data_IF_360083716332
#
_entry.id   IF_360083716332
#
_cell.length_a   1.000
_cell.length_b   1.000
_cell.length_c   1.000
_cell.angle_alpha   90.00
_cell.angle_beta   90.00
_cell.angle_gamma   90.00
#
_symmetry.space_group_name_H-M   'P 1'
#
loop_
_entity.id
_entity.type
_entity.pdbx_description
1 polymer ?
#
# COMPACT_ATOMS: atom_id res chain seq x y z
N UNK A 1 3.59 -4.02 14.93
CA UNK A 1 3.16 -5.86 13.89
C UNK A 1 3.75 -6.89 14.14
N UNK A 2 5.13 -6.54 14.58
CA UNK A 2 6.39 -7.76 14.76
C UNK A 2 6.55 -8.64 13.46
N UNK A 3 6.38 -8.09 12.07
CA UNK A 3 6.49 -8.55 11.27
C UNK A 3 8.24 -8.41 10.54
N UNK A 4 9.11 -9.18 10.13
CA UNK A 4 10.00 -8.49 9.26
C UNK A 4 10.08 -7.69 8.18
N UNK A 5 11.11 -6.42 8.46
CA UNK A 5 10.99 -5.51 7.75
C UNK A 5 10.88 -6.15 6.39
N UNK A 6 10.36 -5.40 5.24
CA UNK A 6 10.37 -5.57 3.62
C UNK A 6 11.92 -5.19 3.47
N UNK A 7 12.77 -5.68 2.15
CA UNK A 7 13.58 -5.29 1.56
C UNK A 7 13.04 -4.66 0.60
N UNK A 8 13.62 -3.13 0.51
CA UNK A 8 13.56 -2.56 -1.24
C UNK A 8 13.69 -3.41 -2.00
N UNK A 9 13.21 -3.30 -3.04
CA UNK A 9 13.47 -4.02 -4.72
C UNK A 9 13.04 -2.76 -5.46
N UNK A 10 14.09 -2.15 -6.06
CA UNK A 10 14.06 -1.64 -7.54
C UNK A 10 13.34 -1.60 -8.87
N UNK A 11 13.05 -3.05 -8.88
CA UNK A 11 12.25 -3.74 -9.71
C UNK A 11 10.91 -3.41 -9.44
N UNK A 12 10.20 -3.78 -8.49
CA UNK A 12 8.98 -3.61 -7.84
C UNK A 12 8.61 -1.97 -7.77
N UNK A 13 9.64 -1.36 -7.53
CA UNK A 13 9.55 0.12 -7.13
C UNK A 13 9.55 0.97 -8.86
N UNK A 14 9.65 -0.13 -9.69
CA UNK A 14 9.88 0.37 -11.25
C UNK A 14 8.08 0.09 -11.97
N UNK A 15 7.55 -1.28 -10.88
CA UNK A 15 6.71 -1.52 -11.70
C UNK A 15 5.76 -0.74 -10.71
N UNK A 16 5.93 -0.04 -9.96
CA UNK A 16 5.06 0.49 -8.94
C UNK A 16 4.78 1.71 -9.78
N UNK A 17 5.49 2.28 -10.00
CA UNK A 17 5.60 3.44 -10.52
C UNK A 17 4.66 3.62 -12.00
N UNK A 18 5.46 2.36 -12.80
CA UNK A 18 4.29 2.33 -14.19
C UNK A 18 2.97 1.67 -13.79
N UNK A 19 2.56 1.63 -12.68
CA UNK A 19 1.39 1.06 -12.61
C UNK A 19 0.36 2.02 -12.39
N UNK A 20 0.77 3.39 -11.64
CA UNK A 20 0.35 4.38 -10.88
C UNK A 20 -0.03 5.47 -12.05
N UNK A 21 1.56 4.92 -13.47
CA UNK A 21 1.32 6.25 -14.73
C UNK A 21 0.87 5.66 -15.58
N UNK A 22 0.09 4.57 -15.65
CA UNK A 22 -0.65 3.98 -16.58
C UNK A 22 -2.14 3.56 -16.13
N UNK A 23 -2.66 3.66 -15.21
CA UNK A 23 -3.49 4.09 -14.44
C UNK A 23 -3.91 5.57 -14.60
N UNK A 24 -3.26 6.35 -15.07
CA UNK A 24 -3.68 7.49 -15.67
C UNK A 24 -4.66 8.68 -14.71
N UNK A 25 -4.42 8.39 -13.22
CA UNK A 25 -5.55 9.00 -12.34
C UNK A 25 -6.59 8.36 -12.11
N UNK A 26 -6.56 7.02 -12.27
CA UNK A 26 -7.28 6.54 -11.56
C UNK A 26 -7.10 4.69 -10.61
N UNK A 27 -7.04 3.99 -9.86
CA UNK A 27 -6.70 2.77 -9.22
C UNK A 27 -6.99 1.94 -10.09
N UNK A 28 -6.30 1.89 -11.36
CA UNK A 28 -6.23 0.38 -12.14
C UNK A 28 -5.05 -0.53 -11.74
N UNK A 29 -5.11 -1.75 -11.12
CA UNK A 29 -4.56 -2.87 -10.91
C UNK A 29 -3.87 -3.04 -12.16
N UNK A 30 -2.11 -3.36 -11.81
CA UNK A 30 -1.42 -4.14 -13.28
C UNK A 30 -0.20 -4.88 -11.97
N UNK A 31 -0.29 -6.19 -12.40
CA UNK A 31 0.83 -7.04 -12.45
C UNK A 31 1.61 -7.25 -12.92
N UNK A 32 2.86 -6.53 -13.00
CA UNK A 32 3.85 -6.47 -13.92
C UNK A 32 5.17 -7.61 -13.40
N UNK A 33 5.67 -8.15 -14.07
CA UNK A 33 6.58 -9.01 -13.76
C UNK A 33 7.31 -9.15 -12.79
N UNK A 34 7.18 -10.57 -11.56
CA UNK A 34 7.70 -9.80 -10.43
C UNK A 34 6.96 -9.65 -9.28
N UNK A 35 6.17 -9.32 -9.39
CA UNK A 35 4.80 -8.33 -8.56
C UNK A 35 4.11 -9.65 -8.01
N UNK A 36 3.80 -10.11 -6.86
CA UNK A 36 2.90 -10.98 -6.48
C UNK A 36 1.73 -10.55 -5.22
N UNK A 37 1.90 -9.23 -5.12
CA UNK A 37 0.99 -8.04 -4.57
C UNK A 37 0.75 -6.91 -4.86
N UNK A 38 -0.30 -6.06 -4.87
CA UNK A 38 -0.61 -4.63 -5.17
C UNK A 38 -1.17 -3.89 -4.22
N UNK A 39 -0.42 -2.92 -3.88
CA UNK A 39 -1.57 -1.84 -3.33
C UNK A 39 -1.82 -0.47 -3.61
N UNK A 40 -2.95 0.15 -4.38
CA UNK A 40 -3.19 1.50 -4.33
C UNK A 40 -4.00 2.15 -3.33
N UNK A 41 -3.69 3.48 -3.78
CA UNK A 41 -4.90 4.68 -3.50
C UNK A 41 -4.06 5.86 -3.49
N UNK A 42 -5.50 6.77 -3.46
CA UNK A 42 -4.83 8.41 -3.32
C UNK A 42 -4.33 8.80 -2.48
N UNK A 43 -3.42 9.74 -2.90
CA UNK A 43 -2.55 10.73 -1.86
C UNK A 43 -1.22 11.26 -2.53
N UNK A 44 -0.87 12.67 -2.16
CA UNK A 44 0.38 13.31 -2.60
C UNK A 44 1.30 12.72 -2.39
N UNK A 45 2.56 13.11 -2.78
CA UNK A 45 4.03 12.56 -2.62
C UNK A 45 4.64 12.60 -1.58
N UNK A 46 3.79 13.29 -0.42
CA UNK A 46 4.36 13.97 1.13
C UNK A 46 3.49 12.64 1.83
N UNK A 47 2.20 12.40 1.32
CA UNK A 47 1.34 12.11 2.24
C UNK A 47 1.53 9.85 2.33
N UNK A 48 2.54 9.31 1.98
CA UNK A 48 3.16 7.84 1.93
C UNK A 48 2.66 7.10 3.59
N UNK A 49 2.88 8.02 4.62
CA UNK A 49 2.34 7.03 5.70
C UNK A 49 1.41 7.41 6.10
N UNK A 50 0.29 8.27 5.80
CA UNK A 50 -1.28 8.30 5.91
C UNK A 50 -1.78 7.30 4.96
N UNK A 51 -1.19 6.85 3.92
CA UNK A 51 -1.86 6.16 2.95
C UNK A 51 -1.49 4.58 3.13
N UNK A 52 -0.16 4.42 3.44
CA UNK A 52 0.10 3.06 4.17
C UNK A 52 -0.03 2.49 5.66
N UNK A 53 -0.57 3.46 6.45
CA UNK A 53 -1.41 3.64 8.14
C UNK A 53 -2.17 3.24 7.63
N UNK A 54 -3.17 4.68 7.22
CA UNK A 54 -4.35 4.76 7.27
C UNK A 54 -5.02 4.39 6.31
N UNK A 55 -4.96 4.30 5.21
CA UNK A 55 -5.52 3.48 4.00
C UNK A 55 -5.57 2.47 3.69
N UNK A 56 -4.34 1.76 3.91
CA UNK A 56 -4.01 0.20 3.70
C UNK A 56 -3.94 -0.69 5.08
N UNK A 57 -3.18 -0.38 6.08
CA UNK A 57 -2.90 -1.18 7.11
C UNK A 57 -4.20 -1.02 8.21
N UNK A 58 -5.15 0.76 7.85
CA UNK A 58 -5.92 0.30 8.98
C UNK A 58 -7.59 -0.19 8.68
N UNK A 59 -7.46 -0.53 7.37
CA UNK A 59 -8.23 -1.99 7.02
C UNK A 59 -8.54 -2.86 7.92
N UNK A 60 -7.74 -3.26 8.89
CA UNK A 60 -7.49 -4.70 9.67
C UNK A 60 -7.42 -3.55 11.53
N UNK A 61 -8.13 -2.44 11.66
CA UNK A 61 -7.51 -2.06 13.17
C UNK A 61 -7.41 -2.78 14.07
N UNK A 62 -8.19 -4.24 14.27
CA UNK A 62 -7.11 -5.25 15.36
C UNK A 62 -6.20 -5.99 15.39
N UNK A 63 -5.31 -5.78 14.06
CA UNK A 63 -3.59 -5.62 13.81
C UNK A 63 -2.85 -5.51 15.24
N UNK A 64 -2.12 -6.38 15.79
CA UNK A 64 -1.22 -5.91 16.89
C UNK A 64 -0.37 -5.39 16.57
N UNK A 65 -0.13 -4.36 17.08
CA UNK A 65 0.60 -3.16 17.13
C UNK A 65 0.06 -1.68 16.12
N UNK A 66 -1.77 -1.88 16.39
CA UNK A 66 -1.73 -0.65 16.17
C UNK A 66 -2.92 -0.36 16.78
N UNK A 67 -2.72 -0.56 18.04
CA UNK A 67 -3.63 0.17 18.88
C UNK A 67 -3.60 1.35 19.34
N UNK A 68 -4.55 1.79 19.18
CA UNK A 68 -5.06 3.49 18.81
C UNK A 68 -3.83 4.33 17.64
N UNK A 69 -3.69 4.11 17.12
CA UNK A 69 -2.70 4.40 15.70
C UNK A 69 -3.78 4.57 14.77
N UNK A 70 -5.26 3.46 14.62
CA UNK A 70 -6.21 4.32 13.71
C UNK A 70 -7.04 5.31 13.61
N UNK A 71 -7.45 5.02 15.41
CA UNK A 71 -8.12 6.42 15.38
C UNK A 71 -7.41 7.83 14.99
N UNK A 72 -6.38 7.72 14.59
CA UNK A 72 -5.78 9.13 14.36
C UNK A 72 -5.04 9.10 12.58
N UNK A 73 -4.96 7.61 11.89
CA UNK A 73 -4.41 7.73 10.73
C UNK A 73 -6.10 7.23 9.85
N UNK A 74 -6.80 6.75 10.25
CA UNK A 74 -7.77 6.39 9.67
C UNK A 74 -9.18 7.93 9.10
N UNK A 75 -8.89 8.77 9.95
CA UNK A 75 -10.09 9.79 9.08
C UNK A 75 -10.07 10.18 8.13
N UNK A 76 -10.97 9.70 7.95
CA UNK A 76 -11.29 10.48 5.90
C UNK A 76 -10.95 9.19 4.80
N UNK A 77 -10.48 8.17 5.66
CA UNK A 77 -10.36 6.69 4.79
C UNK A 77 -12.10 5.90 4.93
N UNK A 78 -12.50 5.50 4.04
CA UNK A 78 -13.88 4.36 3.85
C UNK A 78 -13.47 3.25 3.16
N UNK A 79 -13.02 2.16 4.01
CA UNK A 79 -12.67 0.99 3.78
C UNK A 79 -13.71 -0.19 2.88
N UNK A 80 -14.71 0.38 3.43
CA UNK A 80 -16.08 -0.24 2.71
C UNK A 80 -16.32 -1.77 3.24
N UNK A 81 -15.54 -2.02 4.13
CA UNK A 81 -15.03 -3.52 4.69
C UNK A 81 -14.15 -4.50 4.01
N UNK A 82 -13.44 -3.46 3.56
CA UNK A 82 -12.24 -4.30 2.52
C UNK A 82 -11.35 -4.48 3.29
N UNK A 83 -10.29 -5.24 3.23
CA UNK A 83 -9.02 -5.93 3.90
C UNK A 83 -7.74 -5.86 2.95
N UNK A 84 -7.92 -6.21 1.89
CA UNK A 84 -7.16 -7.01 0.92
C UNK A 84 -5.58 -6.21 0.93
N UNK A 85 -5.90 -4.86 1.42
CA UNK A 85 -4.79 -3.97 1.32
C UNK A 85 -3.52 -4.55 2.79
N UNK A 86 -4.27 -4.43 4.00
CA UNK A 86 -3.66 -5.25 5.13
C UNK A 86 -3.83 -6.49 4.67
N UNK A 87 -4.35 -7.85 4.17
CA UNK A 87 -3.62 -8.62 3.98
C UNK A 87 -2.85 -8.93 2.82
N UNK A 88 -2.39 -8.33 2.24
CA UNK A 88 -1.21 -8.05 1.54
C UNK A 88 -0.16 -7.79 2.60
N UNK A 89 -0.16 -6.69 2.62
CA UNK A 89 1.15 -5.88 3.28
C UNK A 89 1.90 -7.17 4.92
N UNK A 90 0.41 -7.67 5.04
CA UNK A 90 0.66 -8.82 6.64
C UNK A 90 0.92 -10.03 5.83
N UNK A 91 1.12 -10.27 5.11
CA UNK A 91 1.65 -11.85 3.80
C UNK A 91 2.59 -12.29 3.97
N UNK A 92 2.95 -13.20 3.19
CA UNK A 92 4.67 -13.58 3.52
C UNK A 92 5.82 -13.15 2.87
N UNK A 93 5.23 -12.02 1.88
CA UNK A 93 6.30 -11.38 1.01
C UNK A 93 7.69 -10.83 2.04
N UNK A 94 8.87 -10.72 1.47
CA UNK A 94 9.43 -10.01 1.77
C UNK A 94 10.34 -8.96 1.33
N UNK A 95 9.70 -8.67 -0.16
CA UNK A 95 10.39 -7.47 -0.55
C UNK A 95 8.90 -6.60 -1.18
N UNK A 96 9.57 -5.18 -1.37
CA UNK A 96 8.85 -4.12 -1.29
C UNK A 96 9.51 -2.81 -2.30
N UNK A 97 8.71 -2.52 -3.29
CA UNK A 97 8.71 -1.11 -4.24
C UNK A 97 7.68 -0.31 -4.09
N UNK A 98 7.76 0.77 -3.45
CA UNK A 98 6.70 2.16 -3.82
C UNK A 98 6.86 3.01 -4.03
N UNK A 99 6.37 3.54 -4.88
CA UNK A 99 6.08 4.89 -6.02
C UNK A 99 4.74 5.84 -5.85
N UNK A 100 4.97 7.85 -6.55
CA UNK A 100 3.69 7.66 -6.54
C UNK A 100 3.84 8.29 -7.51
N UNK A 101 2.61 8.14 -8.25
CA UNK A 101 2.57 8.94 -10.08
C UNK A 101 0.77 9.47 -10.01
N UNK A 102 0.80 10.57 -10.86
CA UNK A 102 -0.26 11.00 -10.71
C UNK A 102 -1.43 11.03 -9.42
N UNK A 103 -0.74 11.21 -8.29
CA UNK A 103 -1.90 11.61 -7.03
C UNK A 103 -2.33 9.67 -6.50
N UNK A 104 -1.73 9.25 -6.90
CA UNK A 104 -1.98 7.63 -6.89
C UNK A 104 -0.40 7.09 -5.78
N UNK A 105 -0.52 6.62 -5.10
CA UNK A 105 0.69 5.64 -4.22
C UNK A 105 0.07 4.54 -4.78
N UNK A 106 1.24 3.25 -5.38
CA UNK A 106 1.22 2.44 -5.13
C UNK A 106 2.52 1.46 -4.86
N UNK A 107 2.09 0.57 -4.31
CA UNK A 107 3.70 -0.55 -3.45
C UNK A 107 3.09 -2.11 -4.23
N UNK A 108 4.15 -2.45 -4.80
CA UNK A 108 4.12 -4.02 -5.12
C UNK A 108 4.92 -4.94 -4.06
N UNK A 109 4.78 -5.50 -4.14
CA UNK A 109 5.20 -6.78 -3.00
C UNK A 109 5.57 -8.42 -3.78
N UNK A 110 6.47 -8.78 -3.51
CA UNK A 110 7.14 -10.18 -3.38
C UNK A 110 7.46 -11.09 -2.47
#
# INVERSE_FOLDING_TARGET
LGLPAYKLDETLQKNALKTCDDGNGEMEHELNPGTFGQTLAPGQPDEFERVFVGGWLCEKSSLAGLEGVCDTMSPGWNYRGQTGHADIITGDYTKIGCANANGIWGCDYA
#
